data_IF_014908982882
#
_entry.id   IF_014908982882
#
_cell.length_a   1.000
_cell.length_b   1.000
_cell.length_c   1.000
_cell.angle_alpha   90.00
_cell.angle_beta   90.00
_cell.angle_gamma   90.00
#
_symmetry.space_group_name_H-M   'P 1'
#
loop_
_entity.id
_entity.type
_entity.pdbx_description
1 polymer ?
#
# COMPACT_ATOMS: atom_id res chain seq x y z
N UNK A 1 2.80 -0.64 12.76
CA UNK A 1 2.46 -1.12 11.54
C UNK A 1 3.95 -1.27 10.72
N UNK A 2 4.24 -2.47 10.12
CA UNK A 2 5.06 -2.57 9.11
C UNK A 2 4.68 -2.74 7.68
N UNK A 3 5.59 -2.43 6.34
CA UNK A 3 4.92 -2.58 5.06
C UNK A 3 6.25 -3.18 4.03
N UNK A 4 5.48 -3.70 3.13
CA UNK A 4 6.87 -4.56 2.36
C UNK A 4 6.18 -4.07 0.94
N UNK A 5 7.48 -3.60 0.10
CA UNK A 5 6.93 -3.14 -1.28
C UNK A 5 7.58 -3.42 -2.11
N UNK A 6 6.86 -4.02 -3.11
CA UNK A 6 7.96 -4.82 -4.52
C UNK A 6 7.64 -3.89 -5.65
N UNK A 7 8.32 -3.07 -6.10
CA UNK A 7 8.69 -2.56 -7.79
C UNK A 7 9.00 -4.05 -8.42
N UNK A 8 8.02 -3.48 -9.56
CA UNK A 8 8.43 -4.13 -11.05
C UNK A 8 8.63 -3.15 -12.10
N UNK A 9 9.72 -3.82 -12.78
CA UNK A 9 10.59 -2.81 -13.54
C UNK A 9 10.66 -3.73 -14.76
N UNK A 10 10.17 -3.21 -15.86
CA UNK A 10 10.11 -3.00 -17.34
C UNK A 10 10.32 -2.00 -18.43
N UNK A 11 10.82 -2.63 -19.58
CA UNK A 11 11.39 -1.66 -20.37
C UNK A 11 10.37 -1.46 -21.71
N UNK A 12 8.93 -0.71 -21.51
CA UNK A 12 8.35 -0.04 -22.50
C UNK A 12 9.25 1.01 -23.01
N UNK A 13 8.94 1.05 -24.49
CA UNK A 13 9.72 2.21 -25.39
C UNK A 13 11.35 1.76 -25.20
N UNK A 14 11.99 0.80 -24.52
CA UNK A 14 13.03 0.45 -24.92
C UNK A 14 13.73 1.18 -23.69
N UNK A 15 12.95 1.60 -22.59
CA UNK A 15 13.58 2.49 -21.32
C UNK A 15 12.91 1.53 -20.34
N UNK A 16 13.68 1.47 -19.02
CA UNK A 16 13.48 0.84 -18.44
C UNK A 16 12.83 1.92 -17.13
N UNK A 17 11.57 1.73 -16.95
CA UNK A 17 10.93 2.27 -15.65
C UNK A 17 10.07 1.66 -15.16
N UNK A 18 9.91 1.80 -13.71
CA UNK A 18 8.97 1.11 -12.75
C UNK A 18 7.32 1.14 -13.11
N UNK A 19 6.77 0.52 -13.58
CA UNK A 19 5.40 0.25 -14.09
C UNK A 19 4.21 -0.18 -13.06
N UNK A 20 4.70 -0.83 -11.75
CA UNK A 20 3.48 -1.36 -10.73
C UNK A 20 4.39 -1.37 -9.43
N UNK A 21 3.96 -0.68 -8.23
CA UNK A 21 4.56 -1.21 -7.17
C UNK A 21 3.40 -1.85 -6.35
N UNK A 22 3.54 -3.08 -5.87
CA UNK A 22 2.88 -3.56 -4.94
C UNK A 22 2.87 -3.88 -3.77
N UNK A 23 2.09 -3.25 -2.62
CA UNK A 23 2.11 -2.38 -1.35
C UNK A 23 1.59 -3.93 -0.08
N UNK A 24 2.03 -4.54 0.64
CA UNK A 24 1.53 -4.74 1.78
C UNK A 24 1.66 -4.48 2.67
N UNK A 25 0.84 -4.27 3.72
CA UNK A 25 0.74 -3.95 4.66
C UNK A 25 0.33 -4.36 6.15
N UNK A 26 1.03 -4.47 7.02
CA UNK A 26 0.67 -5.60 8.30
C UNK A 26 0.47 -4.74 9.38
N UNK A 27 -0.86 -4.35 9.81
CA UNK A 27 -1.16 -3.98 10.77
C UNK A 27 -1.17 -5.01 12.38
N UNK A 28 -1.21 -4.54 13.55
CA UNK A 28 -1.98 -5.16 15.03
C UNK A 28 -2.67 -3.66 15.05
N UNK A 29 -4.18 -4.46 15.66
CA UNK A 29 -5.04 -3.14 15.95
C UNK A 29 -5.67 -3.86 16.94
N UNK A 30 -6.02 -3.03 17.99
CA UNK A 30 -6.79 -3.62 19.08
C UNK A 30 -8.47 -4.55 18.68
N UNK A 31 -8.92 -5.72 19.68
CA UNK A 31 -10.14 -6.04 19.11
C UNK A 31 -11.22 -5.50 19.33
N UNK A 32 -11.96 -5.50 17.88
CA UNK A 32 -13.17 -4.46 17.62
C UNK A 32 -12.93 -3.49 16.74
N UNK A 33 -11.74 -2.97 16.55
CA UNK A 33 -11.49 -2.19 15.35
C UNK A 33 -10.89 -2.13 14.15
N UNK A 34 -11.21 -3.77 13.88
CA UNK A 34 -11.01 -3.74 12.30
C UNK A 34 -11.75 -2.51 11.56
N UNK A 35 -13.19 -2.57 11.35
CA UNK A 35 -13.95 -1.77 10.31
C UNK A 35 -12.82 -0.56 10.51
N UNK A 36 -12.79 0.34 11.13
CA UNK A 36 -12.25 1.28 11.32
C UNK A 36 -10.69 1.55 10.69
N UNK A 37 -10.15 0.53 11.10
CA UNK A 37 -8.61 0.10 10.25
C UNK A 37 -8.99 0.03 8.60
N UNK A 38 -9.92 -0.84 8.60
CA UNK A 38 -9.94 -0.83 6.89
C UNK A 38 -10.64 0.36 6.50
N UNK A 39 -11.48 1.55 6.85
CA UNK A 39 -11.58 2.60 6.27
C UNK A 39 -11.10 3.52 6.37
N UNK A 40 -10.07 3.62 6.97
CA UNK A 40 -8.58 4.36 7.12
C UNK A 40 -7.55 3.83 5.96
N UNK A 41 -7.28 2.55 6.04
CA UNK A 41 -6.91 2.13 4.74
C UNK A 41 -7.19 2.35 3.27
N UNK A 42 -8.17 2.32 2.97
CA UNK A 42 -8.93 2.65 2.36
C UNK A 42 -8.83 3.98 1.31
N UNK A 43 -8.46 5.02 2.33
CA UNK A 43 -8.15 6.22 2.44
C UNK A 43 -6.47 6.71 2.49
N UNK A 44 -5.71 6.06 2.96
CA UNK A 44 -4.27 6.02 3.09
C UNK A 44 -3.84 6.76 2.35
N UNK A 45 -3.97 5.68 0.80
CA UNK A 45 -3.22 6.43 -0.32
C UNK A 45 -3.31 7.70 -0.48
N UNK A 46 -4.68 8.43 -0.19
CA UNK A 46 -4.48 10.08 -0.35
C UNK A 46 -3.34 10.65 -0.07
N UNK A 47 -2.92 10.56 1.36
CA UNK A 47 -2.10 10.98 2.36
C UNK A 47 -0.69 10.40 2.16
N UNK A 48 -0.48 9.72 1.26
CA UNK A 48 0.96 9.02 0.67
C UNK A 48 1.54 10.02 -0.04
N UNK A 49 2.68 10.97 0.07
CA UNK A 49 3.60 11.38 -0.24
C UNK A 49 3.86 10.41 -1.55
N UNK A 50 4.56 9.35 -1.16
CA UNK A 50 5.18 8.41 -2.54
C UNK A 50 3.83 8.09 -3.75
N UNK A 51 2.73 7.78 -3.07
CA UNK A 51 1.84 7.59 -4.18
C UNK A 51 1.06 8.75 -4.56
N UNK A 52 1.64 9.94 -4.17
CA UNK A 52 1.09 11.27 -4.60
C UNK A 52 1.85 11.77 -5.59
N UNK A 53 3.46 11.78 -5.72
CA UNK A 53 4.15 11.92 -6.37
C UNK A 53 4.23 10.60 -7.46
N UNK A 54 3.78 9.41 -7.60
CA UNK A 54 3.99 8.85 -8.65
C UNK A 54 2.57 8.32 -9.11
N UNK A 55 1.70 8.81 -9.17
CA UNK A 55 0.18 8.72 -9.12
C UNK A 55 0.15 9.13 -11.02
N UNK A 56 -0.55 7.99 -11.37
CA UNK A 56 -0.82 8.21 -13.15
C UNK A 56 0.98 7.37 -13.40
N UNK A 57 1.72 7.55 -12.65
CA UNK A 57 2.95 7.08 -13.78
C UNK A 57 3.11 5.93 -13.62
N UNK A 58 2.58 5.09 -12.07
CA UNK A 58 2.94 3.71 -11.90
C UNK A 58 2.00 3.41 -11.55
N UNK A 59 1.67 1.65 -11.63
CA UNK A 59 -0.12 1.44 -11.02
C UNK A 59 0.78 0.87 -9.36
N UNK A 60 -0.75 0.79 -8.68
CA UNK A 60 -0.11 0.89 -7.03
C UNK A 60 -1.34 -0.26 -7.10
N UNK A 61 -1.00 -1.53 -6.24
CA UNK A 61 -1.84 -2.21 -5.84
C UNK A 61 -1.09 -2.33 -4.34
N UNK A 62 -2.49 -2.55 -3.55
CA UNK A 62 -2.20 -2.08 -2.27
C UNK A 62 -3.30 -3.37 -1.64
N UNK A 63 -2.78 -4.19 -0.52
CA UNK A 63 -2.81 -5.51 0.27
C UNK A 63 -2.85 -5.14 2.28
N UNK A 64 -3.29 -5.57 2.37
CA UNK A 64 -3.24 -5.50 3.96
C UNK A 64 -3.64 -6.83 5.09
N UNK A 65 -2.70 -7.10 5.82
CA UNK A 65 -3.00 -8.11 7.07
C UNK A 65 -3.08 -7.68 8.07
N UNK A 66 -4.58 -7.55 8.80
CA UNK A 66 -4.86 -6.95 10.29
C UNK A 66 -5.00 -7.87 11.07
N UNK A 67 -4.20 -7.83 11.98
CA UNK A 67 -4.31 -8.79 13.39
C UNK A 67 -4.99 -8.39 14.37
N UNK A 68 -5.78 -8.63 15.02
CA UNK A 68 -6.47 -8.04 16.22
C UNK A 68 -5.75 -8.80 17.52
N UNK A 69 -5.31 -7.77 18.55
CA UNK A 69 -5.24 -8.38 20.15
C UNK A 69 -5.59 -7.35 20.77
N UNK A 70 -5.54 -8.39 21.97
CA UNK A 70 -6.23 -8.04 23.16
C UNK A 70 -5.24 -7.13 23.77
N UNK A 71 -5.34 -5.96 24.10
CA UNK A 71 -4.53 -4.84 24.72
C UNK A 71 -4.40 -5.29 26.39
#
# INVERSE_FOLDING_TARGET
MTAEFKGTIEAPDKVLKITRIDCHYHLTIPKGKREAAERALKTFERGCPVAQTLKGCVEFNHEWTIKEQEG
#
